data_IF_769419461940
#
_entry.id   IF_769419461940
#
_cell.length_a   1.000
_cell.length_b   1.000
_cell.length_c   1.000
_cell.angle_alpha   90.00
_cell.angle_beta   90.00
_cell.angle_gamma   90.00
#
_symmetry.space_group_name_H-M   'P 1'
#
loop_
_entity.id
_entity.type
_entity.pdbx_description
1 polymer ?
#
# COMPACT_ATOMS: atom_id res chain seq x y z
N UNK A 1 -1.38 24.07 -23.14
CA UNK A 1 -1.64 23.30 -21.80
C UNK A 1 -2.39 24.41 -20.72
N UNK A 2 -3.23 23.52 -21.04
CA UNK A 2 -4.38 24.22 -19.98
C UNK A 2 -4.24 24.38 -18.98
N UNK A 3 -4.63 25.52 -18.61
CA UNK A 3 -4.66 26.68 -17.22
C UNK A 3 -6.04 26.07 -16.32
N UNK A 4 -5.76 25.40 -15.26
CA UNK A 4 -6.79 25.29 -13.99
C UNK A 4 -7.23 26.27 -13.41
N UNK A 5 -7.89 27.14 -13.34
CA UNK A 5 -8.71 28.37 -12.35
C UNK A 5 -7.31 29.25 -12.63
N UNK A 6 -6.79 29.35 -13.40
CA UNK A 6 -5.31 30.34 -13.72
C UNK A 6 -4.07 30.11 -13.12
N UNK A 7 -4.22 28.55 -12.61
CA UNK A 7 -3.30 27.95 -11.97
C UNK A 7 -2.24 26.92 -13.25
N UNK A 8 -1.35 26.81 -13.48
CA UNK A 8 -0.49 26.02 -14.09
C UNK A 8 -0.41 24.54 -12.99
N UNK A 9 -1.30 24.14 -13.55
CA UNK A 9 -1.65 22.31 -12.83
C UNK A 9 -0.67 21.18 -13.82
N UNK A 10 -0.43 20.28 -12.89
CA UNK A 10 0.47 19.09 -14.09
C UNK A 10 -0.65 18.36 -14.14
N UNK A 11 -0.88 17.77 -14.82
CA UNK A 11 -2.28 16.90 -15.32
C UNK A 11 -2.24 15.75 -14.40
N UNK A 12 -2.99 15.24 -13.69
CA UNK A 12 -2.93 13.78 -13.21
C UNK A 12 -2.10 12.49 -13.38
N UNK A 13 -1.29 12.09 -12.98
CA UNK A 13 -0.42 10.81 -13.64
C UNK A 13 -1.96 9.75 -13.56
N UNK A 14 -2.74 9.60 -12.75
CA UNK A 14 -4.03 8.80 -12.65
C UNK A 14 -4.70 8.41 -14.31
N UNK A 15 -4.77 7.34 -14.46
CA UNK A 15 -5.74 7.06 -15.93
C UNK A 15 -6.48 6.94 -15.57
N UNK A 16 -7.26 8.29 -16.57
CA UNK A 16 -8.43 8.87 -16.39
C UNK A 16 -9.65 8.50 -16.33
N UNK A 17 -9.85 6.80 -16.72
CA UNK A 17 -10.96 6.64 -16.96
C UNK A 17 -11.21 5.32 -15.82
N UNK A 18 -10.21 5.28 -14.78
CA UNK A 18 -10.16 4.24 -13.39
C UNK A 18 -10.14 4.83 -12.67
N UNK A 19 -11.22 4.00 -12.03
CA UNK A 19 -11.86 4.12 -10.65
C UNK A 19 -10.91 3.56 -9.82
N UNK A 20 -10.22 4.10 -9.22
CA UNK A 20 -9.25 3.62 -7.96
C UNK A 20 -9.69 2.82 -6.88
N UNK A 21 -10.91 3.01 -6.76
CA UNK A 21 -11.86 2.32 -5.34
C UNK A 21 -12.03 0.88 -6.30
N UNK A 22 -12.25 0.29 -7.44
CA UNK A 22 -12.79 -0.63 -7.46
C UNK A 22 -12.06 -1.80 -7.10
N UNK A 23 -12.35 -3.01 -7.07
CA UNK A 23 -11.92 -4.34 -6.54
C UNK A 23 -10.86 -4.70 -7.71
N UNK A 24 -9.18 -4.30 -7.37
CA UNK A 24 -8.52 -5.06 -8.62
C UNK A 24 -6.97 -5.22 -7.82
N UNK A 25 -6.13 -5.81 -8.52
CA UNK A 25 -5.11 -5.93 -7.66
C UNK A 25 -3.73 -4.68 -7.72
N UNK A 26 -3.11 -4.14 -6.86
CA UNK A 26 -2.80 -2.60 -6.49
C UNK A 26 -1.20 -3.29 -6.31
N UNK A 27 -0.11 -2.76 -6.58
CA UNK A 27 1.07 -3.58 -5.88
C UNK A 27 1.35 -1.65 -5.35
N UNK A 28 1.77 -1.45 -4.20
CA UNK A 28 2.15 -0.69 -3.44
C UNK A 28 3.38 -0.84 -3.11
N UNK A 29 4.43 0.28 -3.11
CA UNK A 29 5.65 0.57 -2.77
C UNK A 29 5.95 1.76 -1.93
N UNK A 30 6.32 1.90 -0.84
CA UNK A 30 6.07 2.98 -0.10
C UNK A 30 7.77 3.44 0.67
N UNK A 31 8.55 4.49 -0.38
CA UNK A 31 9.77 5.02 -0.39
C UNK A 31 9.32 6.48 0.95
N UNK A 32 10.13 6.01 2.02
CA UNK A 32 10.49 7.19 3.08
C UNK A 32 11.72 8.46 2.24
N UNK A 33 11.26 8.99 2.99
CA UNK A 33 12.31 10.37 2.33
C UNK A 33 13.57 10.27 2.75
N UNK A 34 14.43 10.27 1.74
CA UNK A 34 15.72 10.18 2.09
C UNK A 34 16.24 8.44 1.83
N UNK A 35 15.34 7.80 1.63
CA UNK A 35 15.20 6.98 2.31
C UNK A 35 15.72 5.85 3.74
N UNK A 36 15.58 7.18 4.44
CA UNK A 36 15.19 6.94 5.81
C UNK A 36 14.66 5.43 6.17
N UNK A 37 15.75 4.76 7.03
CA UNK A 37 14.58 3.47 7.29
C UNK A 37 13.85 4.08 9.02
N UNK A 38 12.37 4.19 8.36
CA UNK A 38 11.59 5.20 9.72
C UNK A 38 11.09 4.01 9.88
N UNK A 39 10.37 2.78 9.50
CA UNK A 39 9.60 1.65 9.38
C UNK A 39 10.39 0.51 10.25
N UNK A 40 11.49 -0.22 9.07
CA UNK A 40 12.46 -1.04 9.56
C UNK A 40 13.41 -0.99 9.07
N UNK A 41 14.47 -2.01 9.47
CA UNK A 41 16.07 -2.31 9.01
C UNK A 41 16.06 -3.73 9.16
N UNK A 42 17.44 -4.20 8.07
CA UNK A 42 17.62 -5.62 8.88
C UNK A 42 19.06 -5.41 9.20
N UNK A 43 18.62 -6.57 10.13
CA UNK A 43 20.16 -6.94 10.74
C UNK A 43 20.17 -8.13 10.89
N UNK A 44 21.35 -8.57 10.78
CA UNK A 44 21.54 -10.12 10.56
C UNK A 44 20.73 -11.14 9.70
N UNK A 45 19.93 -10.89 8.40
CA UNK A 45 19.05 -11.31 7.58
C UNK A 45 17.79 -11.11 8.16
N UNK A 46 17.23 -10.21 9.47
CA UNK A 46 16.18 -10.33 9.92
C UNK A 46 15.36 -9.00 10.21
N UNK A 47 14.51 -8.71 9.38
CA UNK A 47 13.87 -7.24 9.76
C UNK A 47 13.03 -7.22 10.99
N UNK A 48 13.99 -5.88 11.55
CA UNK A 48 14.07 -5.14 13.05
C UNK A 48 12.49 -4.10 12.73
N UNK A 49 11.73 -3.74 13.19
CA UNK A 49 10.89 -2.99 13.15
C UNK A 49 11.32 -1.55 14.08
N UNK A 50 10.77 -0.48 13.98
CA UNK A 50 10.88 0.82 14.52
C UNK A 50 9.28 0.53 15.41
N UNK A 51 8.96 1.21 16.33
CA UNK A 51 8.13 1.00 16.85
C UNK A 51 6.44 1.82 15.84
N UNK A 52 7.05 2.68 15.38
CA UNK A 52 6.09 2.85 13.96
C UNK A 52 5.83 2.19 12.85
N UNK A 53 7.22 1.13 12.98
CA UNK A 53 6.97 0.14 11.96
C UNK A 53 5.91 -0.92 12.23
N UNK A 54 5.89 -1.12 13.81
CA UNK A 54 5.12 -2.00 14.26
C UNK A 54 4.04 -1.86 13.75
N UNK A 55 3.54 -0.52 14.10
CA UNK A 55 2.05 0.15 13.88
C UNK A 55 1.88 -0.07 12.45
N UNK A 56 2.95 0.05 11.48
CA UNK A 56 2.54 0.12 10.40
C UNK A 56 2.03 -1.33 9.90
N UNK A 57 2.39 -2.41 10.44
CA UNK A 57 2.39 -4.08 9.86
C UNK A 57 1.19 -4.56 10.91
N UNK A 58 0.83 -3.76 12.01
CA UNK A 58 -0.43 -4.07 12.72
C UNK A 58 -1.46 -3.14 11.90
N UNK A 59 -1.73 -2.36 11.39
CA UNK A 59 -2.41 -1.71 10.63
C UNK A 59 -2.86 -2.41 9.06
N UNK A 60 -1.77 -3.09 8.24
CA UNK A 60 -1.58 -3.63 7.32
C UNK A 60 -2.50 -4.87 7.68
N UNK A 61 -1.98 -5.40 8.79
CA UNK A 61 -2.90 -6.76 8.75
C UNK A 61 -3.98 -6.72 9.36
N UNK A 62 -4.43 -5.24 9.86
CA UNK A 62 -5.85 -4.79 9.85
C UNK A 62 -6.93 -4.61 8.89
N UNK A 63 -6.40 -4.61 7.74
CA UNK A 63 -7.04 -4.24 6.56
C UNK A 63 -8.41 -5.39 6.40
N UNK A 64 -8.07 -5.94 6.02
CA UNK A 64 -9.41 -7.17 5.99
C UNK A 64 -10.49 -6.73 7.11
N UNK A 65 -10.31 -6.41 8.46
CA UNK A 65 -11.15 -6.20 9.40
C UNK A 65 -11.88 -5.02 9.21
N UNK A 66 -11.39 -3.76 8.29
CA UNK A 66 -11.98 -2.62 8.63
C UNK A 66 -12.57 -2.76 6.85
N UNK A 67 -12.00 -3.39 5.53
CA UNK A 67 -12.42 -3.42 4.61
C UNK A 67 -12.92 -4.71 3.97
N UNK A 68 -14.22 -4.99 3.99
CA UNK A 68 -14.93 -6.02 3.75
C UNK A 68 -14.06 -7.08 2.31
N UNK A 69 -13.72 -6.40 1.45
CA UNK A 69 -13.57 -6.91 -0.03
C UNK A 69 -12.20 -6.71 -0.23
N UNK A 70 -11.43 -6.82 0.41
CA UNK A 70 -9.86 -6.78 0.66
C UNK A 70 -9.22 -8.04 0.41
N UNK A 71 -8.40 -8.89 -0.11
CA UNK A 71 -7.34 -9.68 -0.03
C UNK A 71 -6.03 -9.04 -0.09
N UNK A 72 -5.33 -9.18 1.16
CA UNK A 72 -4.23 -9.18 1.33
C UNK A 72 -2.99 -10.53 0.85
N UNK A 73 -2.85 -10.78 0.05
CA UNK A 73 -1.43 -11.89 -0.08
C UNK A 73 -0.43 -11.29 0.83
N UNK A 74 -0.45 -11.85 1.85
CA UNK A 74 0.75 -11.62 2.33
C UNK A 74 1.08 -13.39 3.00
N UNK A 75 2.93 -13.09 1.78
CA UNK A 75 2.95 -14.70 1.64
C UNK A 75 3.25 -15.48 3.20
N UNK A 76 3.38 -14.95 4.06
CA UNK A 76 3.02 -15.48 5.07
C UNK A 76 1.41 -16.50 5.31
N UNK A 77 0.52 -15.58 5.03
CA UNK A 77 -1.24 -15.68 5.13
C UNK A 77 -1.66 -16.42 4.15
N UNK A 78 -0.56 -17.19 3.21
CA UNK A 78 -1.00 -17.08 1.80
C UNK A 78 -2.20 -18.70 1.72
N UNK A 79 -1.91 -19.40 3.07
CA UNK A 79 -2.69 -20.61 3.68
C UNK A 79 -4.25 -20.05 4.37
N UNK A 80 -4.32 -19.28 4.57
CA UNK A 80 -5.68 -18.38 5.23
C UNK A 80 -6.15 -17.47 4.25
N UNK A 81 -5.30 -16.91 3.05
CA UNK A 81 -6.04 -16.08 2.10
C UNK A 81 -6.82 -16.61 0.86
N UNK A 82 -8.25 -16.68 1.52
CA UNK A 82 -9.03 -17.75 0.48
C UNK A 82 -9.18 -17.01 -0.91
N UNK A 83 -8.48 -17.41 -1.88
CA UNK A 83 -8.65 -17.16 -3.46
C UNK A 83 -10.20 -17.86 -3.60
N UNK A 84 -10.69 -16.87 -3.66
CA UNK A 84 -11.99 -17.40 -4.09
C UNK A 84 -12.16 -17.34 -5.56
N UNK A 85 -11.46 -18.45 -6.50
CA UNK A 85 -11.54 -18.55 -7.68
C UNK A 85 -13.16 -18.76 -7.79
N UNK A 86 -13.70 -17.64 -8.98
CA UNK A 86 -14.97 -17.24 -9.86
C UNK A 86 -13.98 -18.08 -10.62
#
# INVERSE_FOLDING_TARGET
MNKFQNKYRISSARLQNWDYGWNAPYFVTICTKNRDHFFWEIQDGKMIFSEIGEKADEFWLEIPEHFLDYIIDNPENWHKDKFNKD
#
